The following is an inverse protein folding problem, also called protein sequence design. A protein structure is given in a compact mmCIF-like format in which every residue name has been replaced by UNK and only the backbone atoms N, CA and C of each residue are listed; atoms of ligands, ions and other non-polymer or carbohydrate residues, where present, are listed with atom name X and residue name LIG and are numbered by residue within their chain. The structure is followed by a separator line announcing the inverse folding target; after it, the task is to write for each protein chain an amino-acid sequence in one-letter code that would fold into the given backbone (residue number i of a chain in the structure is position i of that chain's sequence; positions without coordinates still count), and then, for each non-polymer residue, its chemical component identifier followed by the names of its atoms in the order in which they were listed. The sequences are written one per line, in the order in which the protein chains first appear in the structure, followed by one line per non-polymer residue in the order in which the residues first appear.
data_IF_817005860569
#
_entry.id   IF_817005860569
#
_cell.length_a   1.000
_cell.length_b   1.000
_cell.length_c   1.000
_cell.angle_alpha   90.00
_cell.angle_beta   90.00
_cell.angle_gamma   90.00
#
_symmetry.space_group_name_H-M   'P 1'
#
loop_
_entity.id
_entity.type
_entity.pdbx_description
1 polymer ?
#
# COMPACT_ATOMS: atom_id res chain seq x y z
N UNK A 1 5.21 -10.66 6.45
CA UNK A 1 5.42 -12.11 7.81
C UNK A 1 6.68 -12.08 8.48
N UNK A 2 7.42 -11.97 9.73
CA UNK A 2 8.13 -12.07 10.75
C UNK A 2 8.01 -13.42 11.93
N UNK A 3 8.47 -14.53 11.47
CA UNK A 3 8.25 -15.33 12.42
C UNK A 3 6.37 -15.41 12.85
N UNK A 4 6.10 -16.06 11.37
CA UNK A 4 4.79 -16.68 10.97
C UNK A 4 3.50 -15.41 11.94
N UNK A 5 4.50 -13.94 11.97
CA UNK A 5 3.38 -13.54 12.18
C UNK A 5 3.32 -12.19 11.37
N UNK A 6 1.79 -11.66 10.81
CA UNK A 6 1.45 -10.78 10.04
C UNK A 6 1.90 -9.52 10.71
N UNK A 7 3.06 -9.13 10.07
CA UNK A 7 3.63 -7.22 10.32
C UNK A 7 2.97 -6.21 9.39
N UNK A 8 2.30 -6.53 8.62
CA UNK A 8 1.79 -5.49 7.32
C UNK A 8 1.07 -6.40 6.41
N UNK A 9 0.09 -5.42 6.13
CA UNK A 9 -1.19 -5.78 4.95
C UNK A 9 -0.92 -4.42 4.30
N UNK A 10 -1.57 -4.81 2.97
CA UNK A 10 -2.39 -4.02 2.49
C UNK A 10 -3.39 -4.75 0.92
N UNK A 11 -4.45 -3.65 0.95
CA UNK A 11 -5.41 -4.87 -0.53
C UNK A 11 -5.79 -3.56 -1.64
N UNK A 12 -5.56 -4.76 -2.44
CA UNK A 12 -5.83 -4.35 -4.08
C UNK A 12 -7.50 -4.69 -4.26
N UNK A 13 -7.83 -3.50 -4.82
CA UNK A 13 -9.28 -3.70 -4.89
C UNK A 13 -9.23 -3.48 -6.56
N UNK A 14 -10.08 -4.29 -7.76
CA UNK A 14 -10.17 -3.96 -8.83
C UNK A 14 -11.58 -3.07 -9.26
N UNK A 15 -11.90 -2.08 -9.50
CA UNK A 15 -13.06 -1.60 -10.25
C UNK A 15 -13.62 -1.77 -11.50
N UNK A 16 -14.84 -1.76 -12.00
CA UNK A 16 -15.71 -1.96 -13.14
C UNK A 16 -15.18 -1.22 -14.33
N UNK A 17 -14.29 -0.09 -13.85
CA UNK A 17 -13.71 0.57 -15.48
C UNK A 17 -12.38 0.13 -15.71
N UNK A 18 -11.98 -1.29 -15.01
CA UNK A 18 -10.82 -1.59 -15.13
C UNK A 18 -9.57 -1.22 -14.34
N UNK A 19 -10.03 -0.26 -13.82
CA UNK A 19 -8.49 0.41 -12.92
C UNK A 19 -8.42 -0.18 -11.53
N UNK A 20 -7.47 -0.06 -10.53
CA UNK A 20 -6.70 -0.55 -9.56
C UNK A 20 -6.91 0.59 -8.12
N UNK A 21 -7.51 -0.10 -7.04
CA UNK A 21 -7.82 0.69 -5.69
C UNK A 21 -6.82 0.63 -4.49
N UNK A 22 -5.39 0.81 -4.28
CA UNK A 22 -4.92 0.33 -3.53
C UNK A 22 -5.52 1.23 -1.81
N UNK A 23 -5.58 -0.19 -1.24
CA UNK A 23 -6.14 0.55 0.37
C UNK A 23 -5.73 -0.05 1.53
N UNK A 24 -6.41 0.06 2.70
CA UNK A 24 -6.09 -0.76 4.05
C UNK A 24 -4.21 -0.95 4.63
N UNK A 25 -3.57 0.16 4.01
CA UNK A 25 -2.39 -0.23 4.06
C UNK A 25 -2.00 0.36 5.62
N UNK A 26 -1.46 -0.95 6.11
CA UNK A 26 -1.39 -0.76 7.64
C UNK A 26 -0.03 -1.69 7.61
N UNK A 27 1.28 -1.22 8.95
CA UNK A 27 2.36 -1.89 9.46
C UNK A 27 2.16 -1.64 10.76
N UNK A 28 2.70 -2.70 11.64
CA UNK A 28 2.82 -2.90 12.75
C UNK A 28 3.58 -1.93 13.31
N UNK A 29 3.31 -1.73 14.57
CA UNK A 29 4.19 0.12 15.14
C UNK A 29 5.67 -0.21 15.39
N UNK A 30 6.04 -1.59 15.82
CA UNK A 30 6.86 -2.04 15.93
C UNK A 30 8.28 -2.40 14.95
N UNK A 31 7.37 -2.44 13.80
CA UNK A 31 8.11 -2.78 12.31
C UNK A 31 7.94 -2.03 11.70
N UNK A 32 7.38 -0.32 11.75
CA UNK A 32 7.47 0.90 10.94
C UNK A 32 9.17 0.86 10.71
N UNK A 33 9.24 2.07 9.60
CA UNK A 33 10.36 2.53 9.54
C UNK A 33 11.18 1.79 8.30
N UNK A 34 11.14 0.04 8.39
CA UNK A 34 11.80 -0.88 7.61
C UNK A 34 11.55 -1.35 5.94
N UNK A 35 10.80 -0.30 5.62
CA UNK A 35 10.44 0.27 4.38
C UNK A 35 9.32 -0.96 3.98
N UNK A 36 8.47 -1.33 4.63
CA UNK A 36 7.54 -2.59 4.58
C UNK A 36 6.41 -1.92 3.88
N UNK A 37 5.82 -0.90 4.32
CA UNK A 37 4.55 -0.49 3.71
C UNK A 37 5.03 0.27 1.71
N UNK A 38 6.59 0.46 1.67
CA UNK A 38 7.05 0.62 0.50
C UNK A 38 6.67 -1.07 -0.41
N UNK A 39 7.66 -1.61 -0.03
CA UNK A 39 7.34 -3.22 -0.83
C UNK A 39 6.01 -3.35 -0.91
N UNK A 40 4.64 -3.42 -0.13
CA UNK A 40 3.56 -4.00 0.03
C UNK A 40 2.96 -3.29 -1.10
N UNK A 41 3.31 -1.64 -1.03
CA UNK A 41 2.73 -0.55 -2.25
C UNK A 41 3.00 -1.40 -3.58
N UNK A 42 4.47 -1.03 -3.87
CA UNK A 42 5.19 -1.84 -4.94
C UNK A 42 4.61 -2.86 -5.49
N UNK A 43 4.45 -4.19 -4.65
CA UNK A 43 3.49 -5.48 -4.57
C UNK A 43 2.11 -5.03 -5.22
N UNK A 44 1.48 -4.42 -4.61
CA UNK A 44 0.18 -4.28 -5.22
C UNK A 44 -0.01 -3.29 -6.38
N UNK A 45 0.85 -2.55 -6.73
CA UNK A 45 1.40 -1.65 -8.35
C UNK A 45 1.55 -2.80 -9.35
N UNK A 46 2.69 -3.74 -8.71
CA UNK A 46 2.72 -4.59 -9.86
C UNK A 46 1.80 -5.67 -10.06
N UNK A 47 1.11 -6.13 -9.17
CA UNK A 47 0.12 -7.03 -9.32
C UNK A 47 -1.31 -6.39 -9.99
N UNK A 48 -1.31 -4.96 -9.57
CA UNK A 48 -2.92 -3.93 -10.73
C UNK A 48 -2.84 -4.84 -11.85
N UNK A 49 -1.47 -4.64 -12.81
CA UNK A 49 -1.22 -4.71 -13.93
C UNK A 49 -2.59 -3.85 -14.74
N UNK A 50 -2.70 -2.85 -13.98
CA UNK A 50 -3.77 -1.81 -14.90
C UNK A 50 -2.87 -0.75 -15.32
N UNK A 51 -3.75 -0.13 -15.95
CA UNK A 51 -2.52 1.59 -16.19
C UNK A 51 -2.88 2.66 -15.55
N UNK A 52 -3.69 2.71 -14.58
CA UNK A 52 -4.26 3.51 -13.13
C UNK A 52 -4.65 2.79 -12.00
N UNK A 53 -3.43 3.00 -11.41
CA UNK A 53 -3.88 2.81 -9.71
C UNK A 53 -4.01 3.47 -8.61
N UNK A 54 -4.84 3.79 -8.01
CA UNK A 54 -5.14 5.24 -7.20
C UNK A 54 -5.42 4.77 -5.68
N UNK A 55 -4.86 5.67 -4.87
CA UNK A 55 -5.15 5.47 -3.21
C UNK A 55 -6.07 6.47 -2.66
N UNK A 56 -6.56 6.79 -1.28
CA UNK A 56 -6.89 7.59 -0.66
C UNK A 56 -5.87 7.74 1.07
N UNK A 57 -5.63 8.70 1.24
CA UNK A 57 -4.72 8.98 2.27
C UNK A 57 -5.14 10.34 2.86
N UNK A 58 -5.46 10.60 4.60
CA UNK A 58 -5.97 11.86 4.91
C UNK A 58 -4.65 12.55 4.49
N UNK A 59 -5.24 14.29 4.15
CA UNK A 59 -4.14 15.05 3.93
C UNK A 59 -3.16 15.21 5.12
N UNK A 60 -2.92 15.01 6.67
CA UNK A 60 -2.14 15.26 7.03
C UNK A 60 -1.36 13.65 7.42
N UNK A 61 -1.60 13.24 6.70
CA UNK A 61 -0.66 11.21 6.36
C UNK A 61 0.79 11.80 5.29
N UNK A 62 1.22 12.59 6.23
CA UNK A 62 2.84 13.54 5.07
C UNK A 62 3.54 12.37 4.75
N UNK A 63 3.63 10.68 5.62
CA UNK A 63 4.54 9.56 4.62
C UNK A 63 3.52 8.81 4.02
N UNK A 64 2.21 8.59 3.98
CA UNK A 64 1.75 7.94 2.78
C UNK A 64 2.10 8.90 1.61
N UNK A 65 2.02 10.71 2.06
CA UNK A 65 1.93 11.16 0.88
C UNK A 65 3.19 10.75 -0.04
N UNK A 66 4.68 11.15 0.83
CA UNK A 66 5.75 10.99 0.18
C UNK A 66 6.48 9.58 -0.52
N UNK A 67 5.61 8.25 0.44
CA UNK A 67 5.85 7.37 -0.03
C UNK A 67 4.92 6.95 -1.57
N UNK A 68 4.07 7.76 -1.76
CA UNK A 68 3.63 7.76 -3.41
C UNK A 68 4.13 8.73 -4.44
N UNK A 69 4.71 9.82 -4.00
CA UNK A 69 5.12 10.92 -4.70
C UNK A 69 7.10 10.48 -4.94
N UNK A 70 7.45 9.31 -4.82
CA UNK A 70 8.63 8.70 -5.50
C UNK A 70 8.48 8.55 -6.71
#
# INVERSE_FOLDING_TARGET
MENDIVIGLSRLKYSLDGEAWLGGMRVDKNHRRRGIATKLTEKCIKEARTRKARLFTTENNILALNMVRK
#
